data_IF_359153446684
#
_entry.id   IF_359153446684
#
_cell.length_a   1.000
_cell.length_b   1.000
_cell.length_c   1.000
_cell.angle_alpha   90.00
_cell.angle_beta   90.00
_cell.angle_gamma   90.00
#
_symmetry.space_group_name_H-M   'P 1'
#
loop_
_entity.id
_entity.type
_entity.pdbx_description
1 polymer ?
#
# COMPACT_ATOMS: atom_id res chain seq x y z
N UNK A 1 -11.64 -5.34 -15.06
CA UNK A 1 -11.81 -4.15 -14.68
C UNK A 1 -10.74 -4.28 -13.50
N UNK A 2 -9.58 -3.75 -13.57
CA UNK A 2 -8.16 -4.48 -13.44
C UNK A 2 -7.88 -3.29 -11.91
N UNK A 3 -7.25 -3.74 -11.06
CA UNK A 3 -6.69 -3.15 -9.59
C UNK A 3 -6.18 -2.03 -10.29
N UNK A 4 -5.92 -1.04 -11.91
CA UNK A 4 -5.69 -0.25 -12.33
C UNK A 4 -6.09 1.32 -11.69
N UNK A 5 -7.68 1.05 -11.04
CA UNK A 5 -8.29 2.27 -11.05
C UNK A 5 -7.66 3.36 -9.90
N UNK A 6 -6.92 2.46 -8.68
CA UNK A 6 -6.88 2.44 -7.10
C UNK A 6 -6.43 3.71 -7.07
N UNK A 7 -5.01 3.47 -7.86
CA UNK A 7 -4.15 4.77 -7.76
C UNK A 7 -4.82 6.06 -7.95
N UNK A 8 -5.81 6.14 -9.25
CA UNK A 8 -6.72 7.47 -9.45
C UNK A 8 -7.72 7.62 -8.29
N UNK A 9 -8.22 6.79 -8.12
CA UNK A 9 -8.92 6.50 -6.93
C UNK A 9 -8.71 7.25 -5.87
N UNK A 10 -7.11 6.67 -5.29
CA UNK A 10 -7.14 7.65 -3.98
C UNK A 10 -6.23 8.61 -4.20
N UNK A 11 -5.71 9.16 -5.55
CA UNK A 11 -5.71 10.43 -5.37
C UNK A 11 -6.89 11.40 -5.54
N UNK A 12 -7.68 11.00 -5.85
CA UNK A 12 -9.10 11.66 -6.41
C UNK A 12 -9.69 11.97 -4.58
N UNK A 13 -9.47 10.64 -3.98
CA UNK A 13 -10.19 10.92 -2.29
C UNK A 13 -9.12 11.89 -1.71
N UNK A 14 -7.92 11.49 -1.77
CA UNK A 14 -6.78 12.74 -1.10
C UNK A 14 -7.05 13.82 -1.68
N UNK A 15 -7.43 14.51 -2.70
CA UNK A 15 -7.88 16.07 -3.13
C UNK A 15 -8.68 15.94 -2.74
N UNK A 16 -10.06 15.10 -2.84
CA UNK A 16 -11.44 15.64 -1.81
C UNK A 16 -11.55 15.31 0.20
N UNK A 17 -10.15 14.75 0.16
CA UNK A 17 -10.34 15.13 1.84
C UNK A 17 -10.05 16.25 2.91
N UNK A 18 -10.78 17.06 3.19
CA UNK A 18 -11.00 18.30 4.03
C UNK A 18 -10.11 18.57 5.02
N UNK A 19 -9.29 17.29 5.14
CA UNK A 19 -8.61 17.35 6.56
C UNK A 19 -7.65 18.23 6.41
N UNK A 20 -6.99 17.75 5.46
CA UNK A 20 -5.65 18.69 4.97
C UNK A 20 -5.44 19.14 3.44
N UNK A 21 -4.79 20.18 3.46
CA UNK A 21 -4.47 20.84 2.15
C UNK A 21 -4.03 19.82 0.91
N UNK A 22 -4.85 20.17 0.04
CA UNK A 22 -4.22 19.12 -0.97
C UNK A 22 -2.87 18.77 -1.71
N UNK A 23 -2.05 19.88 -1.53
CA UNK A 23 -0.85 19.75 -1.96
C UNK A 23 0.26 19.10 -0.91
N UNK A 24 -0.55 18.72 0.34
CA UNK A 24 0.04 18.28 1.68
C UNK A 24 0.20 16.75 1.27
N UNK A 25 -1.41 16.52 1.06
CA UNK A 25 -1.93 14.99 1.12
C UNK A 25 -1.12 14.36 -0.13
N UNK A 26 -1.09 14.94 -1.38
CA UNK A 26 -0.75 14.42 -2.58
C UNK A 26 1.26 14.20 -2.56
N UNK A 27 1.58 15.02 -1.70
CA UNK A 27 3.25 14.66 -1.01
C UNK A 27 3.48 13.85 -0.11
N UNK A 28 2.47 13.69 1.11
CA UNK A 28 2.41 12.42 2.11
C UNK A 28 2.06 11.13 1.34
N UNK A 29 1.10 11.08 0.28
CA UNK A 29 0.98 10.19 -0.20
C UNK A 29 2.46 9.55 -1.02
N UNK A 30 2.81 10.55 -1.54
CA UNK A 30 4.09 9.56 -2.66
C UNK A 30 5.33 9.85 -1.06
N UNK A 31 5.44 10.24 -0.38
CA UNK A 31 6.34 10.54 0.58
C UNK A 31 6.33 8.52 1.25
N UNK A 32 5.22 8.45 1.72
CA UNK A 32 4.70 6.96 2.09
C UNK A 32 5.09 6.16 1.19
N UNK A 33 4.47 6.21 -0.50
CA UNK A 33 5.17 5.53 -1.40
C UNK A 33 6.18 5.03 -1.35
N UNK A 34 7.36 6.19 -1.55
CA UNK A 34 8.51 6.00 -1.76
C UNK A 34 9.29 5.37 -0.45
N UNK A 35 8.89 5.63 0.62
CA UNK A 35 9.08 5.49 2.05
C UNK A 35 8.72 3.50 1.55
N UNK A 36 8.18 3.33 1.63
CA UNK A 36 7.13 1.87 1.40
C UNK A 36 8.69 1.27 0.39
N UNK A 37 8.23 1.38 -0.99
CA UNK A 37 9.73 1.10 -1.88
C UNK A 37 10.77 1.19 -1.29
N UNK A 38 11.47 1.56 -0.66
CA UNK A 38 12.63 1.70 -0.04
C UNK A 38 12.44 0.69 1.20
N UNK A 39 11.86 0.63 2.22
CA UNK A 39 11.88 -0.13 3.26
C UNK A 39 11.11 -1.58 3.23
N UNK A 40 10.66 -1.83 2.02
CA UNK A 40 9.86 -3.06 1.14
C UNK A 40 11.28 -3.98 1.50
N UNK A 41 12.36 -3.67 0.36
CA UNK A 41 13.70 -5.05 0.14
C UNK A 41 14.42 -4.77 1.83
N UNK A 42 14.64 -3.68 2.69
CA UNK A 42 15.15 -3.68 3.75
C UNK A 42 14.72 -4.72 4.82
N UNK A 43 13.07 -4.84 4.95
CA UNK A 43 12.63 -5.96 5.80
C UNK A 43 12.86 -7.00 5.35
N UNK A 44 12.47 -7.17 3.85
CA UNK A 44 12.42 -8.35 3.08
C UNK A 44 13.65 -8.90 3.77
N UNK A 45 14.73 -8.26 3.09
CA UNK A 45 16.13 -8.38 3.17
C UNK A 45 16.49 -9.17 5.21
N UNK A 46 15.99 -8.11 5.68
CA UNK A 46 16.35 -8.73 7.61
C UNK A 46 15.54 -10.15 7.50
N UNK A 47 14.30 -10.24 7.41
CA UNK A 47 13.40 -11.38 7.26
C UNK A 47 14.11 -12.76 6.58
N UNK A 48 14.78 -12.37 5.46
CA UNK A 48 15.95 -13.03 4.96
C UNK A 48 17.11 -14.01 5.54
N UNK A 49 17.25 -12.97 6.45
CA UNK A 49 18.49 -13.67 6.98
C UNK A 49 18.54 -14.25 7.96
N UNK A 50 17.21 -14.51 8.92
CA UNK A 50 17.18 -15.02 10.22
C UNK A 50 16.63 -16.71 9.35
N UNK A 51 15.77 -16.71 8.32
CA UNK A 51 15.27 -18.06 7.85
C UNK A 51 15.30 -18.13 6.80
N UNK A 52 16.50 -17.31 5.77
CA UNK A 52 16.42 -17.95 4.76
C UNK A 52 15.13 -17.69 3.37
N UNK A 53 15.27 -17.50 2.45
CA UNK A 53 15.12 -17.09 1.57
C UNK A 53 13.24 -17.60 1.54
N UNK A 54 12.43 -18.46 1.92
CA UNK A 54 11.28 -19.04 2.21
C UNK A 54 10.62 -17.70 3.22
N UNK A 55 11.22 -17.37 3.70
CA UNK A 55 10.43 -16.40 4.74
C UNK A 55 10.48 -14.94 4.23
N UNK A 56 11.56 -14.48 3.64
CA UNK A 56 11.61 -13.61 2.28
C UNK A 56 10.30 -13.41 1.37
N UNK A 57 10.16 -14.55 0.97
CA UNK A 57 9.11 -14.69 -0.16
C UNK A 57 7.33 -15.30 0.75
N UNK A 58 7.90 -15.26 1.97
CA UNK A 58 6.38 -15.57 2.57
C UNK A 58 5.98 -14.07 3.24
N UNK A 59 6.93 -13.02 3.49
CA UNK A 59 6.63 -11.76 3.59
C UNK A 59 6.28 -10.95 2.79
N UNK A 60 6.29 -11.20 1.68
CA UNK A 60 5.96 -10.34 0.37
C UNK A 60 4.62 -11.60 -0.18
N UNK A 61 4.33 -12.83 0.50
CA UNK A 61 2.76 -12.87 0.35
C UNK A 61 2.19 -12.44 1.12
N UNK A 62 2.53 -12.40 2.14
CA UNK A 62 1.90 -12.05 3.48
C UNK A 62 1.23 -10.18 3.12
N UNK A 63 2.02 -9.70 2.62
CA UNK A 63 2.08 -8.03 2.14
C UNK A 63 1.00 -7.91 1.11
N UNK A 64 1.21 -9.00 0.06
CA UNK A 64 0.39 -9.32 -0.85
C UNK A 64 -1.46 -9.60 -0.41
N UNK A 65 -1.01 -10.44 0.63
CA UNK A 65 -2.20 -10.72 1.15
C UNK A 65 -3.17 -9.72 2.47
N UNK A 66 -2.20 -8.95 2.83
CA UNK A 66 -2.71 -7.52 3.68
C UNK A 66 -3.49 -6.80 2.90
N UNK A 67 -2.89 -6.62 1.30
CA UNK A 67 -2.95 -5.50 0.67
C UNK A 67 -4.74 -6.10 -0.36
N UNK A 68 -4.56 -7.65 -0.28
CA UNK A 68 -5.65 -7.62 -0.98
C UNK A 68 -7.04 -8.13 0.18
N UNK A 69 -6.85 -8.12 1.33
CA UNK A 69 -7.87 -7.64 2.33
C UNK A 69 -8.09 -6.54 2.80
N UNK A 70 -6.95 -5.48 2.56
CA UNK A 70 -7.81 -3.75 2.52
C UNK A 70 -8.24 -3.75 1.35
N UNK A 71 -7.79 -3.78 -0.05
CA UNK A 71 -8.86 -4.23 -1.12
C UNK A 71 -10.09 -4.61 -1.08
N UNK A 72 -10.03 -5.68 -0.82
CA UNK A 72 -11.16 -6.03 -0.54
C UNK A 72 -12.48 -5.44 1.05
N UNK A 73 -11.98 -4.77 1.90
CA UNK A 73 -12.37 -4.23 2.36
C UNK A 73 -13.43 -2.52 1.88
N UNK A 74 -11.79 -2.05 1.18
CA UNK A 74 -12.49 -0.76 0.53
C UNK A 74 -13.45 -1.30 -0.48
N UNK A 75 -13.74 -2.19 -0.96
CA UNK A 75 -14.54 -2.80 -2.63
C UNK A 75 -15.51 -2.89 -1.44
N UNK A 76 -16.01 -3.54 -0.30
CA UNK A 76 -17.41 -3.77 0.55
C UNK A 76 -17.81 -2.60 0.93
N UNK A 77 -16.97 -1.64 1.44
CA UNK A 77 -18.17 -0.07 1.82
C UNK A 77 -18.70 0.73 0.67
N UNK A 78 -18.39 0.36 -0.78
CA UNK A 78 -18.73 1.15 -1.80
C UNK A 78 -19.49 0.50 -2.64
N UNK A 79 -20.76 -0.21 -2.06
CA UNK A 79 -21.76 -1.29 -1.86
C UNK A 79 -23.21 -0.66 -1.47
N UNK A 80 -23.04 0.70 -0.72
CA UNK A 80 -24.15 0.88 -0.23
C UNK A 80 -24.20 2.45 -0.94
#
# INVERSE_FOLDING_TARGET
MGCANIAPALFSMAGQQRAMPEGMAITAMTTLGYAGVLAGPALIGFAAHGWGLTAALMLVAAAMFAVAISARWLRLGNAE
#
